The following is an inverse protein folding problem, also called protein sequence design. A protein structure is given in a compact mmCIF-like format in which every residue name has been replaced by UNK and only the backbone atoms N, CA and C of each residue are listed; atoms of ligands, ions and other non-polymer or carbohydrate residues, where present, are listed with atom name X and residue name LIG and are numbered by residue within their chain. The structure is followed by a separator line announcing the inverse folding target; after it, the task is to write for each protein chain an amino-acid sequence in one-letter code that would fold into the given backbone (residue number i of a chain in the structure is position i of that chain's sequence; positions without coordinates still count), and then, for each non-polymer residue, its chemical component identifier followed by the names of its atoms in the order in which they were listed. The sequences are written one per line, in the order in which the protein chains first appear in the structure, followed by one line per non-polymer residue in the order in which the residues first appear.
data_IF_302069124768
#
_entry.id   IF_302069124768
#
_cell.length_a   1.000
_cell.length_b   1.000
_cell.length_c   1.000
_cell.angle_alpha   90.00
_cell.angle_beta   90.00
_cell.angle_gamma   90.00
#
_symmetry.space_group_name_H-M   'P 1'
#
loop_
_entity.id
_entity.type
_entity.pdbx_description
1 polymer ?
#
# COMPACT_ATOMS: atom_id res chain seq x y z
N UNK A 1 18.38 -28.62 -62.65
CA UNK A 1 18.36 -29.90 -61.63
C UNK A 1 18.18 -29.50 -59.99
N UNK A 2 17.27 -28.83 -59.13
CA UNK A 2 17.95 -28.49 -57.93
C UNK A 2 18.68 -29.88 -56.89
N UNK A 3 19.83 -29.04 -56.45
CA UNK A 3 20.53 -30.34 -55.57
C UNK A 3 19.53 -31.32 -54.85
N UNK A 4 20.17 -32.31 -54.22
CA UNK A 4 19.28 -32.85 -52.99
C UNK A 4 18.66 -32.32 -51.60
N UNK A 5 20.17 -31.50 -51.56
CA UNK A 5 19.08 -30.93 -50.06
C UNK A 5 18.52 -29.69 -50.02
N UNK A 6 18.24 -29.11 -51.50
CA UNK A 6 16.79 -28.16 -51.48
C UNK A 6 15.58 -28.86 -51.34
N UNK A 7 15.35 -30.16 -51.70
CA UNK A 7 14.11 -30.82 -51.27
C UNK A 7 14.00 -31.67 -50.09
N UNK A 8 15.18 -31.76 -49.56
CA UNK A 8 15.30 -31.70 -48.22
C UNK A 8 14.52 -30.80 -47.08
N UNK A 9 15.22 -29.94 -47.97
CA UNK A 9 14.42 -28.54 -46.45
C UNK A 9 13.14 -28.11 -46.69
N UNK A 10 12.46 -27.90 -48.39
CA UNK A 10 11.31 -28.29 -47.93
C UNK A 10 10.13 -28.84 -47.85
N UNK A 11 10.84 -30.49 -47.19
CA UNK A 11 9.67 -31.22 -46.74
C UNK A 11 9.84 -31.52 -45.20
N UNK A 12 11.00 -30.56 -44.64
CA UNK A 12 11.00 -30.56 -43.22
C UNK A 12 9.96 -29.12 -42.86
N UNK A 13 9.79 -28.17 -43.84
CA UNK A 13 9.28 -27.08 -43.67
C UNK A 13 7.59 -27.08 -43.96
N UNK A 14 7.28 -28.36 -44.66
CA UNK A 14 5.74 -28.45 -44.77
C UNK A 14 5.39 -29.33 -43.93
N UNK A 15 6.12 -30.33 -43.08
CA UNK A 15 5.98 -31.48 -41.85
C UNK A 15 5.78 -30.27 -40.69
N UNK A 16 6.72 -29.03 -40.16
CA UNK A 16 6.48 -28.19 -39.46
C UNK A 16 4.82 -27.60 -39.68
N UNK A 17 4.70 -27.11 -40.69
CA UNK A 17 3.07 -26.18 -40.86
C UNK A 17 2.27 -27.18 -40.93
N UNK A 18 2.45 -28.17 -40.69
CA UNK A 18 0.92 -29.30 -40.80
C UNK A 18 0.42 -29.81 -39.50
N UNK A 19 1.47 -29.62 -38.44
CA UNK A 19 1.34 -30.02 -36.77
C UNK A 19 0.71 -28.63 -36.20
N UNK A 20 0.50 -27.33 -37.01
CA UNK A 20 0.34 -26.14 -36.13
C UNK A 20 -1.36 -25.90 -36.36
N UNK A 21 -1.93 -27.19 -37.22
CA UNK A 21 -3.44 -26.74 -36.76
C UNK A 21 -4.15 -27.79 -36.48
N UNK A 22 -3.79 -28.52 -35.45
CA UNK A 22 -4.87 -29.05 -34.45
C UNK A 22 -4.48 -28.98 -33.09
N UNK A 23 -5.40 -28.45 -32.07
CA UNK A 23 -5.23 -28.36 -30.87
C UNK A 23 -6.09 -27.66 -30.14
N UNK A 24 -7.27 -27.00 -30.71
CA UNK A 24 -8.12 -26.53 -29.52
C UNK A 24 -8.73 -27.47 -28.68
N UNK A 25 -7.83 -27.44 -27.75
CA UNK A 25 -7.91 -28.09 -26.17
C UNK A 25 -8.87 -27.14 -25.70
N UNK A 26 -10.48 -27.42 -25.66
CA UNK A 26 -11.02 -26.76 -24.37
C UNK A 26 -10.40 -26.97 -23.25
N UNK A 27 -10.04 -25.59 -22.51
CA UNK A 27 -9.16 -25.30 -21.17
C UNK A 27 -10.53 -25.99 -20.24
N UNK A 28 -11.01 -27.33 -19.96
CA UNK A 28 -11.58 -27.29 -18.62
C UNK A 28 -10.72 -27.00 -16.98
N UNK A 29 -11.15 -26.29 -16.47
CA UNK A 29 -10.71 -25.69 -15.25
C UNK A 29 -10.42 -26.90 -14.46
N UNK A 30 -9.13 -27.14 -13.37
CA UNK A 30 -9.33 -27.95 -12.36
C UNK A 30 -10.43 -27.61 -10.85
N UNK A 31 -11.02 -29.05 -10.39
CA UNK A 31 -11.91 -28.34 -9.51
C UNK A 31 -11.40 -27.70 -8.19
N UNK A 32 -9.80 -27.75 -7.99
CA UNK A 32 -8.66 -26.58 -7.28
C UNK A 32 -8.13 -25.41 -7.10
N UNK A 33 -8.45 -24.85 -8.19
CA UNK A 33 -9.02 -23.67 -8.72
C UNK A 33 -8.90 -22.83 -7.47
N UNK A 34 -8.36 -21.89 -6.57
CA UNK A 34 -9.57 -20.71 -5.34
C UNK A 34 -8.41 -19.34 -5.57
N UNK A 35 -8.39 -19.39 -6.99
CA UNK A 35 -7.59 -17.74 -7.30
C UNK A 35 -8.24 -16.90 -8.56
N UNK A 36 -8.41 -15.87 -8.87
CA UNK A 36 -9.25 -15.69 -10.38
C UNK A 36 -8.14 -15.23 -11.37
N UNK A 37 -6.41 -15.15 -10.80
CA UNK A 37 -5.87 -14.41 -11.72
C UNK A 37 -5.69 -15.08 -12.78
N UNK A 38 -6.41 -14.87 -14.19
CA UNK A 38 -5.92 -15.87 -14.98
C UNK A 38 -3.95 -15.18 -15.49
N UNK A 39 -3.39 -15.68 -15.77
CA UNK A 39 -1.91 -15.65 -15.80
C UNK A 39 -1.69 -15.50 -17.22
N UNK A 40 -1.63 -14.00 -18.03
CA UNK A 40 -0.75 -14.00 -19.01
C UNK A 40 -0.28 -12.35 -18.94
N UNK A 41 0.26 -11.40 -19.37
CA UNK A 41 -0.09 -10.14 -19.03
C UNK A 41 1.55 -9.65 -19.75
N UNK A 42 2.23 -10.71 -20.24
CA UNK A 42 3.74 -10.39 -20.43
C UNK A 42 3.69 -9.39 -21.55
N UNK A 43 2.65 -9.70 -23.15
CA UNK A 43 2.47 -9.53 -23.89
C UNK A 43 2.06 -7.74 -23.66
N UNK A 44 0.90 -7.20 -22.94
CA UNK A 44 0.91 -6.37 -22.97
C UNK A 44 1.69 -5.21 -22.13
N UNK A 45 2.77 -5.79 -21.25
CA UNK A 45 3.79 -5.01 -20.69
C UNK A 45 4.61 -4.42 -21.23
N UNK A 46 5.09 -5.28 -22.87
CA UNK A 46 6.08 -4.57 -24.15
C UNK A 46 5.64 -3.61 -24.45
N UNK A 47 4.09 -3.31 -25.04
CA UNK A 47 3.83 -2.93 -25.58
C UNK A 47 3.59 -1.23 -24.93
N UNK A 48 3.43 -1.34 -23.78
CA UNK A 48 3.19 -0.06 -22.65
C UNK A 48 4.38 0.63 -22.56
N UNK A 49 5.42 -0.27 -22.23
CA UNK A 49 6.65 0.42 -21.96
C UNK A 49 7.69 1.12 -23.19
N UNK A 50 7.43 1.36 -24.21
CA UNK A 50 7.98 1.75 -25.69
C UNK A 50 7.18 3.28 -25.51
N UNK A 51 6.06 4.00 -24.46
CA UNK A 51 5.37 4.91 -25.18
C UNK A 51 5.11 6.24 -24.00
N UNK A 52 6.09 6.45 -22.74
CA UNK A 52 6.55 7.03 -22.02
C UNK A 52 7.63 7.01 -21.41
N UNK A 53 8.36 7.43 -21.94
CA UNK A 53 9.97 8.29 -21.17
C UNK A 53 9.74 9.77 -21.29
N UNK A 54 8.77 10.23 -20.18
CA UNK A 54 8.72 11.38 -19.68
C UNK A 54 8.24 11.40 -18.36
N UNK A 55 8.87 12.76 -18.04
CA UNK A 55 8.68 13.71 -17.03
C UNK A 55 9.11 12.80 -15.47
N UNK A 56 9.41 14.01 -14.68
CA UNK A 56 9.36 13.70 -12.97
C UNK A 56 7.98 13.71 -12.32
N UNK A 57 7.83 12.50 -12.02
CA UNK A 57 6.82 12.11 -11.16
C UNK A 57 5.80 13.67 -10.46
N UNK A 58 4.82 14.26 -10.78
CA UNK A 58 4.23 14.96 -10.27
C UNK A 58 2.64 14.78 -9.18
N UNK A 59 2.92 14.80 -7.77
CA UNK A 59 1.61 14.21 -6.67
C UNK A 59 0.09 15.43 -6.88
N UNK A 60 0.68 16.19 -7.60
CA UNK A 60 -0.29 17.33 -7.43
C UNK A 60 -1.33 17.53 -9.10
N UNK A 61 -0.66 16.31 -9.84
CA UNK A 61 -1.42 16.62 -11.01
C UNK A 61 -2.97 16.72 -11.09
N UNK A 62 -3.68 17.53 -11.88
CA UNK A 62 -5.07 17.34 -12.25
C UNK A 62 -5.63 15.53 -12.39
N UNK A 63 -6.54 15.13 -12.02
CA UNK A 63 -7.61 14.28 -12.41
C UNK A 63 -7.68 14.23 -13.62
N UNK A 64 -7.77 13.20 -14.65
CA UNK A 64 -7.99 12.58 -15.67
C UNK A 64 -9.74 12.98 -15.93
N UNK A 65 -9.91 14.17 -16.96
CA UNK A 65 -11.55 14.39 -17.23
C UNK A 65 -12.40 13.46 -17.18
N UNK A 66 -11.74 12.72 -18.28
CA UNK A 66 -12.41 11.23 -18.76
C UNK A 66 -12.74 10.39 -17.94
N UNK A 67 -11.56 9.64 -17.29
CA UNK A 67 -11.48 8.84 -16.00
C UNK A 67 -13.10 8.87 -14.71
N UNK A 68 -12.58 10.92 -14.87
CA UNK A 68 -14.01 11.26 -13.86
C UNK A 68 -15.15 10.98 -14.07
N UNK A 69 -15.85 11.02 -15.65
CA UNK A 69 -16.73 10.98 -16.46
C UNK A 69 -16.77 9.49 -16.31
N UNK A 70 -15.66 8.51 -16.52
CA UNK A 70 -16.44 6.94 -16.83
C UNK A 70 -16.70 6.24 -14.87
N UNK A 71 -15.92 7.01 -13.87
CA UNK A 71 -16.13 6.93 -12.60
C UNK A 71 -17.39 7.13 -11.91
N UNK A 72 -18.36 8.69 -12.49
CA UNK A 72 -19.49 9.35 -11.99
C UNK A 72 -20.31 8.32 -12.99
N UNK A 73 -19.93 7.61 -14.04
CA UNK A 73 -21.08 6.67 -14.58
C UNK A 73 -21.03 5.38 -13.70
N UNK A 74 -19.87 4.81 -13.22
CA UNK A 74 -19.98 3.90 -12.57
C UNK A 74 -20.41 3.87 -11.15
N UNK A 75 -20.31 4.95 -10.90
CA UNK A 75 -21.11 5.23 -9.41
C UNK A 75 -22.40 5.44 -9.38
N UNK A 76 -22.99 6.05 -10.53
CA UNK A 76 -24.70 6.01 -11.04
C UNK A 76 -25.12 4.64 -11.26
N UNK A 77 -24.44 3.72 -11.15
CA UNK A 77 -24.75 2.55 -11.77
C UNK A 77 -24.45 1.53 -10.27
N UNK A 78 -23.77 2.53 -9.30
CA UNK A 78 -23.69 1.34 -8.11
C UNK A 78 -25.56 1.19 -7.55
N UNK A 79 -25.61 0.19 -6.51
CA UNK A 79 -26.84 0.12 -5.58
C UNK A 79 -27.15 1.06 -4.86
N UNK A 80 -28.23 2.03 -4.91
CA UNK A 80 -28.71 2.78 -3.86
C UNK A 80 -28.49 4.20 -4.01
N UNK A 81 -27.64 4.46 -5.56
CA UNK A 81 -27.16 5.87 -5.70
C UNK A 81 -28.49 6.79 -5.79
N UNK A 82 -28.25 8.22 -5.36
CA UNK A 82 -27.38 8.71 -4.72
C UNK A 82 -27.53 8.84 -3.24
N UNK A 83 -28.91 7.86 -2.63
CA UNK A 83 -29.02 7.65 -0.90
C UNK A 83 -28.03 6.75 0.10
N UNK A 84 -27.55 7.55 1.13
CA UNK A 84 -26.16 7.07 1.53
C UNK A 84 -27.00 6.08 2.52
N UNK A 85 -26.21 5.25 3.02
CA UNK A 85 -26.61 3.83 3.64
C UNK A 85 -25.45 3.24 3.78
N UNK A 86 -24.57 3.37 4.44
CA UNK A 86 -23.36 2.57 4.81
C UNK A 86 -23.49 0.89 4.53
N UNK A 87 -24.80 0.28 5.60
CA UNK A 87 -25.14 -0.93 5.81
C UNK A 87 -25.70 -1.49 4.50
N UNK A 88 -26.33 -1.00 3.69
CA UNK A 88 -27.34 -1.23 2.43
C UNK A 88 -26.10 -0.65 1.62
N UNK A 89 -25.45 -0.04 1.01
CA UNK A 89 -24.97 0.61 -0.26
C UNK A 89 -23.58 0.63 0.23
N UNK A 90 -22.41 -0.09 0.77
CA UNK A 90 -21.14 0.06 0.84
C UNK A 90 -20.41 0.41 0.07
N UNK A 91 -20.69 -0.35 -1.00
CA UNK A 91 -19.79 0.44 -2.45
C UNK A 91 -19.62 1.78 -2.78
N UNK A 92 -21.20 2.57 -2.91
CA UNK A 92 -21.62 3.80 -3.23
C UNK A 92 -21.37 4.86 -1.80
N UNK A 93 -21.31 4.39 -0.81
CA UNK A 93 -21.15 4.92 0.33
C UNK A 93 -19.66 5.48 0.69
N UNK A 94 -18.55 3.99 0.50
CA UNK A 94 -17.01 4.29 0.45
C UNK A 94 -17.10 5.20 -0.46
N UNK A 95 -17.18 5.33 -1.95
CA UNK A 95 -16.72 6.05 -2.87
C UNK A 95 -16.67 7.58 -2.53
N UNK A 96 -18.47 7.66 -2.41
CA UNK A 96 -18.62 8.91 -1.82
C UNK A 96 -18.06 9.65 -0.45
N UNK A 97 -17.18 8.59 0.38
CA UNK A 97 -16.23 9.65 1.95
C UNK A 97 -14.99 9.58 0.85
N UNK A 98 -14.63 9.03 -0.26
CA UNK A 98 -13.29 9.27 -0.63
C UNK A 98 -13.49 10.99 -1.55
N UNK A 99 -14.81 10.72 -2.10
CA UNK A 99 -14.90 11.92 -3.56
C UNK A 99 -15.44 13.23 -2.24
N UNK A 100 -15.85 12.78 -1.33
CA UNK A 100 -16.56 13.98 -0.76
C UNK A 100 -15.74 14.62 0.51
N UNK A 101 -15.48 15.55 0.51
CA UNK A 101 -14.74 16.75 1.70
C UNK A 101 -15.70 17.55 3.05
N UNK A 102 -15.45 17.05 4.31
CA UNK A 102 -14.28 16.84 4.62
C UNK A 102 -14.55 15.52 5.24
N UNK A 103 -15.43 13.83 4.79
CA UNK A 103 -15.44 13.12 5.03
C UNK A 103 -13.92 12.28 5.39
N UNK A 104 -14.35 11.67 6.39
CA UNK A 104 -13.20 10.84 6.92
C UNK A 104 -12.80 9.68 6.35
N UNK A 105 -10.84 9.22 5.73
CA UNK A 105 -10.87 8.37 5.57
C UNK A 105 -10.69 7.17 6.79
N UNK A 106 -11.58 5.93 6.03
CA UNK A 106 -11.46 4.60 6.63
C UNK A 106 -9.54 4.03 5.88
N UNK A 107 -9.14 2.98 6.97
CA UNK A 107 -8.29 1.84 6.74
C UNK A 107 -8.13 2.00 4.81
N UNK A 108 -9.39 1.25 4.53
CA UNK A 108 -9.87 0.77 3.34
C UNK A 108 -9.42 1.52 2.17
N UNK A 109 -9.92 2.94 2.33
CA UNK A 109 -9.18 4.20 1.68
C UNK A 109 -7.56 4.43 1.58
N UNK A 110 -7.61 4.44 3.10
CA UNK A 110 -6.06 4.37 2.93
C UNK A 110 -4.48 3.52 2.26
N UNK A 111 -5.52 1.95 2.43
CA UNK A 111 -4.63 1.16 1.98
C UNK A 111 -4.90 1.09 0.54
N UNK A 112 -6.10 1.37 -0.06
CA UNK A 112 -6.16 1.30 -1.56
C UNK A 112 -5.71 2.62 -2.49
N UNK A 113 -5.34 3.94 -1.88
CA UNK A 113 -4.48 4.99 -2.06
C UNK A 113 -2.51 4.46 -2.13
N UNK A 114 -2.52 3.77 -1.15
CA UNK A 114 -1.14 3.52 -0.96
C UNK A 114 -0.94 2.00 -1.65
N UNK A 115 -2.46 1.18 -2.05
CA UNK A 115 -1.83 0.02 -3.36
C UNK A 115 -1.70 0.43 -4.49
N UNK A 116 -2.21 1.75 -4.85
CA UNK A 116 -2.11 2.67 -5.90
C UNK A 116 -0.53 2.82 -5.65
N UNK A 117 0.06 3.35 -4.99
CA UNK A 117 1.14 3.97 -5.18
C UNK A 117 2.27 2.56 -5.05
N UNK A 118 1.83 1.51 -4.27
CA UNK A 118 2.57 -0.05 -4.77
C UNK A 118 2.35 -0.10 -6.06
N UNK A 119 1.91 -0.27 -6.85
CA UNK A 119 1.59 -0.72 -8.05
C UNK A 119 2.46 0.38 -8.56
N UNK A 120 2.47 1.97 -8.61
CA UNK A 120 2.59 2.85 -9.62
C UNK A 120 4.26 2.33 -9.48
N UNK A 121 5.18 2.15 -8.08
CA UNK A 121 6.47 1.88 -7.46
C UNK A 121 6.74 0.60 -8.63
N UNK A 122 6.37 -0.40 -8.68
CA UNK A 122 6.31 -1.42 -9.14
C UNK A 122 6.30 -1.51 -10.72
N UNK A 123 5.46 -1.00 -11.68
CA UNK A 123 5.57 -0.17 -12.80
C UNK A 123 6.55 0.72 -13.43
N UNK A 124 6.62 2.03 -12.79
CA UNK A 124 7.76 3.06 -12.39
C UNK A 124 8.42 3.14 -11.08
N UNK A 125 9.80 2.14 -10.77
CA UNK A 125 10.54 2.19 -9.69
C UNK A 125 11.32 3.99 -10.03
N UNK A 126 11.54 4.44 -11.71
CA UNK A 126 12.17 5.49 -11.65
C UNK A 126 11.46 6.91 -11.17
N UNK A 127 10.30 6.87 -11.14
CA UNK A 127 9.30 7.75 -10.16
C UNK A 127 9.59 8.02 -9.07
N UNK A 128 9.97 7.06 -8.07
CA UNK A 128 10.62 7.27 -6.18
C UNK A 128 12.20 7.27 -6.22
N UNK A 129 12.09 7.86 -5.14
CA UNK A 129 13.44 8.33 -5.12
C UNK A 129 14.45 7.06 -4.37
N UNK A 130 14.16 5.89 -4.55
CA UNK A 130 14.86 5.08 -3.75
C UNK A 130 14.46 3.53 -4.32
N UNK A 131 14.83 2.33 -5.07
CA UNK A 131 14.19 1.75 -4.94
C UNK A 131 14.40 0.28 -3.23
N UNK A 132 14.72 1.05 -2.29
CA UNK A 132 15.21 0.59 -1.13
C UNK A 132 14.27 1.24 -0.18
N UNK A 133 12.93 1.32 -0.52
CA UNK A 133 11.44 1.66 0.34
C UNK A 133 10.40 1.00 0.06
N UNK A 134 9.64 0.90 1.19
CA UNK A 134 8.49 -0.09 1.02
C UNK A 134 7.18 0.99 1.86
N UNK A 135 5.93 0.79 1.02
CA UNK A 135 4.82 1.11 1.62
C UNK A 135 4.15 0.12 2.45
N UNK A 136 3.92 0.54 3.46
CA UNK A 136 3.15 -0.52 4.47
C UNK A 136 1.63 0.16 4.37
N UNK A 137 0.80 -1.00 4.36
CA UNK A 137 -0.76 -0.72 4.58
C UNK A 137 -1.17 -0.62 6.07
N UNK A 138 -2.14 0.09 6.35
CA UNK A 138 -2.63 0.42 7.56
C UNK A 138 -2.68 -0.67 8.59
N UNK A 139 -2.58 -1.82 8.43
CA UNK A 139 -3.07 -3.44 8.94
C UNK A 139 -1.65 -3.64 10.15
N UNK A 140 -0.38 -2.98 10.05
CA UNK A 140 0.45 -3.20 10.39
C UNK A 140 0.51 -2.55 12.08
N UNK A 141 0.55 -1.10 12.15
CA UNK A 141 -0.11 -0.28 13.24
C UNK A 141 -1.02 -0.85 13.64
N UNK A 142 -2.25 -1.16 12.78
CA UNK A 142 -3.59 -1.07 14.08
C UNK A 142 -3.29 -2.46 14.81
N UNK A 143 -2.50 -3.79 14.37
CA UNK A 143 -2.05 -4.89 14.93
C UNK A 143 -1.22 -4.41 15.72
N UNK A 144 0.21 -3.86 15.50
CA UNK A 144 0.77 -3.72 16.66
C UNK A 144 0.39 -2.61 17.92
N UNK A 145 -0.17 -1.56 17.74
CA UNK A 145 -1.19 -0.56 18.66
C UNK A 145 -2.07 -1.88 19.49
N UNK A 146 -2.76 -2.45 18.92
CA UNK A 146 -3.98 -3.21 19.16
C UNK A 146 -2.94 -4.40 20.37
N UNK A 147 -2.31 -5.19 20.16
CA UNK A 147 -1.94 -6.24 20.59
C UNK A 147 -0.47 -5.62 21.45
N UNK A 148 -0.10 -4.51 21.84
CA UNK A 148 0.90 -4.19 22.49
C UNK A 148 1.20 -4.56 23.87
N UNK A 149 0.28 -4.82 24.50
CA UNK A 149 0.24 -5.00 25.64
C UNK A 149 -0.12 -6.57 26.16
N UNK A 150 -0.09 -7.75 24.95
CA UNK A 150 0.66 -8.72 24.55
C UNK A 150 1.63 -9.20 24.44
N UNK A 151 2.30 -8.11 23.52
CA UNK A 151 3.83 -7.70 23.72
C UNK A 151 4.06 -7.54 24.87
N UNK A 152 3.85 -6.76 25.48
CA UNK A 152 4.57 -6.28 27.14
C UNK A 152 4.22 -7.58 27.82
N UNK A 153 3.29 -8.29 28.09
CA UNK A 153 3.06 -9.61 28.79
C UNK A 153 3.91 -10.48 28.95
N UNK A 154 4.37 -10.63 27.49
CA UNK A 154 5.00 -12.08 27.17
C UNK A 154 6.36 -11.83 27.25
N UNK A 155 6.83 -13.24 27.94
CA UNK A 155 8.29 -13.33 28.55
C UNK A 155 9.10 -13.86 27.46
N UNK A 156 10.26 -12.98 27.49
CA UNK A 156 11.46 -13.33 26.96
C UNK A 156 12.28 -14.37 27.33
N UNK A 157 13.05 -15.82 26.30
CA UNK A 157 13.76 -16.40 26.87
C UNK A 157 15.12 -15.75 27.08
N UNK A 158 15.99 -16.46 27.36
CA UNK A 158 17.48 -15.57 28.12
C UNK A 158 18.30 -15.12 27.36
N UNK A 159 17.98 -14.77 26.30
CA UNK A 159 18.65 -14.08 25.17
C UNK A 159 17.50 -12.50 25.32
N UNK A 160 16.82 -12.41 25.50
CA UNK A 160 15.83 -11.29 25.29
C UNK A 160 14.84 -12.21 24.50
N UNK A 161 14.79 -12.85 23.55
CA UNK A 161 14.10 -13.28 22.19
C UNK A 161 12.72 -13.96 22.61
N UNK A 162 12.06 -14.28 21.25
CA UNK A 162 10.56 -15.38 21.55
C UNK A 162 9.54 -15.23 22.35
N UNK A 163 9.37 -13.07 22.71
CA UNK A 163 8.55 -12.51 22.84
C UNK A 163 7.56 -12.67 21.75
N UNK A 164 6.28 -12.94 22.53
CA UNK A 164 5.11 -12.63 21.33
C UNK A 164 5.17 -10.90 20.38
N UNK A 165 5.01 -11.60 19.11
CA UNK A 165 4.97 -10.47 17.93
C UNK A 165 3.47 -10.56 17.31
N UNK A 166 2.90 -9.70 16.83
CA UNK A 166 1.41 -9.78 16.35
C UNK A 166 1.17 -10.64 14.65
N UNK A 167 0.78 -11.22 14.59
CA UNK A 167 0.21 -12.09 12.88
C UNK A 167 0.99 -10.79 12.03
N UNK A 168 1.25 -11.55 10.78
CA UNK A 168 2.42 -11.23 9.54
C UNK A 168 3.44 -10.17 10.28
N UNK A 169 3.69 -9.94 11.35
CA UNK A 169 5.04 -9.32 11.23
C UNK A 169 6.37 -9.96 10.83
N UNK A 170 6.81 -11.46 10.59
CA UNK A 170 7.32 -11.70 9.58
C UNK A 170 7.18 -11.46 8.55
N UNK A 171 5.75 -11.56 7.71
CA UNK A 171 5.65 -11.30 6.64
C UNK A 171 5.95 -10.11 6.23
N UNK A 172 5.53 -9.25 6.94
CA UNK A 172 6.08 -7.79 6.37
C UNK A 172 7.10 -7.44 6.19
N UNK A 173 8.36 -8.23 7.11
CA UNK A 173 9.62 -7.95 7.38
C UNK A 173 10.14 -9.01 6.14
N UNK A 174 9.44 -10.02 5.57
CA UNK A 174 10.18 -10.68 4.20
C UNK A 174 9.45 -9.74 3.13
N UNK A 175 8.56 -8.74 3.09
CA UNK A 175 8.17 -8.26 1.64
C UNK A 175 6.93 -8.76 1.09
N UNK A 176 6.41 -10.29 2.21
CA UNK A 176 5.50 -10.33 1.96
C UNK A 176 4.04 -10.26 2.00
N UNK A 177 4.22 -9.24 2.47
CA UNK A 177 2.99 -8.65 3.55
C UNK A 177 3.58 -6.74 2.69
N UNK A 178 2.27 -6.37 2.60
CA UNK A 178 1.00 -7.06 1.92
C UNK A 178 0.91 -7.33 0.47
N UNK A 179 0.00 -8.12 0.77
CA UNK A 179 -0.56 -9.57 -0.80
C UNK A 179 -0.40 -8.68 -1.92
N UNK A 180 -0.76 -7.74 -2.32
CA UNK A 180 -0.98 -6.51 -3.64
C UNK A 180 0.59 -5.71 -3.59
N UNK A 181 0.64 -5.97 -4.77
CA UNK A 181 2.30 -5.84 -5.01
C UNK A 181 3.49 -6.10 -3.61
N UNK A 182 3.46 -7.29 -3.38
CA UNK A 182 4.54 -8.06 -2.92
C UNK A 182 6.24 -7.83 -3.62
N UNK A 183 6.95 -7.04 -2.47
CA UNK A 183 8.37 -6.30 -2.84
C UNK A 183 9.15 -7.75 -3.13
N UNK A 184 8.81 -8.86 -1.59
CA UNK A 184 9.90 -9.67 -1.57
C UNK A 184 11.17 -9.16 -1.25
N UNK A 185 11.41 -8.05 -0.60
CA UNK A 185 12.36 -7.30 -0.33
C UNK A 185 12.64 -7.41 1.31
N UNK A 186 13.79 -7.73 1.65
CA UNK A 186 14.19 -8.12 3.16
C UNK A 186 14.17 -6.76 4.14
N UNK A 187 13.34 -6.39 5.15
CA UNK A 187 14.03 -5.14 5.57
C UNK A 187 15.58 -5.38 6.33
N UNK A 188 16.00 -3.77 6.22
CA UNK A 188 17.39 -3.74 6.84
C UNK A 188 18.61 -4.70 5.37
N UNK A 189 18.04 -5.49 4.85
CA UNK A 189 18.85 -5.77 3.72
C UNK A 189 18.56 -5.22 2.21
N UNK A 190 17.33 -5.32 1.92
CA UNK A 190 16.60 -4.69 0.73
C UNK A 190 16.22 -3.52 0.91
N UNK A 191 15.55 -3.44 1.86
CA UNK A 191 14.88 -1.82 2.29
C UNK A 191 15.39 -1.43 3.44
N UNK A 192 15.67 0.09 3.59
CA UNK A 192 15.86 0.98 4.33
C UNK A 192 14.68 1.94 5.18
N UNK A 193 14.10 2.26 4.28
CA UNK A 193 13.25 3.29 4.43
C UNK A 193 11.59 2.60 4.30
N UNK A 194 10.87 2.83 5.12
CA UNK A 194 9.46 2.30 5.41
C UNK A 194 8.37 3.54 5.27
N UNK A 195 7.11 3.67 4.81
CA UNK A 195 6.02 4.33 4.96
C UNK A 195 5.09 3.58 5.66
N UNK A 196 4.56 4.54 6.98
CA UNK A 196 3.40 3.70 7.73
C UNK A 196 2.46 4.93 7.37
N UNK A 197 1.12 4.75 7.15
CA UNK A 197 -0.05 5.39 7.07
C UNK A 197 -0.60 5.00 8.76
N UNK A 198 -0.48 6.03 9.78
CA UNK A 198 -0.78 5.44 11.89
C UNK A 198 -1.79 6.01 12.17
N UNK A 199 -2.96 5.31 12.72
CA UNK A 199 -3.84 5.84 13.19
C UNK A 199 -3.80 5.59 14.29
N UNK A 200 -4.00 7.15 15.11
CA UNK A 200 -3.59 7.40 16.51
C UNK A 200 -5.66 7.55 17.32
N UNK A 201 -5.56 7.27 17.90
CA UNK A 201 -6.82 7.28 18.95
C UNK A 201 -8.21 6.23 17.72
N UNK A 202 -7.93 5.79 17.09
CA UNK A 202 -8.58 5.41 15.83
C UNK A 202 -9.58 6.16 14.81
N UNK A 203 -8.94 7.96 15.08
CA UNK A 203 -9.91 9.11 14.41
C UNK A 203 -8.49 9.84 13.80
N UNK A 204 -7.77 9.49 14.00
CA UNK A 204 -6.52 10.69 13.61
C UNK A 204 -5.18 9.92 12.55
N UNK A 205 -5.48 10.38 11.21
CA UNK A 205 -3.97 9.50 10.38
C UNK A 205 -3.20 10.65 10.74
N UNK A 206 -1.73 10.18 10.80
CA UNK A 206 -0.52 10.84 11.08
C UNK A 206 0.58 9.98 9.81
N UNK A 207 1.45 10.25 9.21
CA UNK A 207 2.26 9.97 8.22
C UNK A 207 3.38 9.43 9.36
N UNK A 208 4.39 8.08 9.26
CA UNK A 208 5.00 7.56 9.87
C UNK A 208 6.20 7.43 8.53
N UNK A 209 7.71 8.24 8.49
CA UNK A 209 9.01 7.67 7.67
C UNK A 209 9.25 7.30 8.76
N UNK A 210 9.83 6.02 8.65
CA UNK A 210 10.66 4.93 9.27
C UNK A 210 12.28 5.02 8.63
N UNK A 211 13.10 5.65 8.58
CA UNK A 211 14.40 4.57 8.65
C UNK A 211 15.35 3.53 9.59
N UNK A 212 15.17 2.88 9.09
CA UNK A 212 15.55 1.65 9.36
C UNK A 212 17.19 1.63 9.79
N UNK A 213 17.91 1.90 9.03
CA UNK A 213 19.59 2.43 9.60
C UNK A 213 19.61 3.04 10.85
N UNK A 214 18.87 4.41 10.64
CA UNK A 214 18.74 5.70 11.84
C UNK A 214 18.35 5.18 12.64
N UNK A 215 17.60 4.45 12.52
CA UNK A 215 16.29 3.62 13.96
C UNK A 215 15.65 5.05 14.54
N UNK A 216 14.94 5.69 13.36
CA UNK A 216 14.56 6.98 13.97
C UNK A 216 13.15 6.62 13.08
N UNK A 217 11.69 7.39 13.82
CA UNK A 217 10.31 7.70 13.27
C UNK A 217 10.43 8.89 13.03
N UNK A 218 10.25 9.43 11.67
CA UNK A 218 10.12 11.15 11.81
C UNK A 218 8.30 11.16 11.25
N UNK A 219 7.72 11.84 12.17
CA UNK A 219 6.21 11.81 12.04
C UNK A 219 5.70 13.28 11.66
N UNK A 220 5.14 12.69 10.37
CA UNK A 220 4.43 14.12 9.85
C UNK A 220 2.36 14.23 10.52
N UNK A 221 2.47 15.41 10.82
CA UNK A 221 0.82 15.92 11.35
C UNK A 221 0.03 16.44 10.86
N UNK A 222 -1.18 16.46 9.90
CA UNK A 222 -1.86 17.50 9.49
C UNK A 222 -2.11 18.40 10.58
N UNK A 223 -2.21 17.75 12.04
CA UNK A 223 -3.72 18.84 12.87
C UNK A 223 -2.39 18.25 14.38
N UNK A 224 -1.24 19.31 14.48
CA UNK A 224 -0.63 19.13 15.92
C UNK A 224 -1.57 19.47 17.17
N UNK A 225 -2.43 20.54 16.80
CA UNK A 225 -2.90 21.29 18.01
C UNK A 225 -3.96 20.16 18.93
N UNK A 226 -3.56 18.52 18.14
CA UNK A 226 -4.86 18.06 18.60
C UNK A 226 -4.08 16.75 19.98
N UNK A 227 -2.88 17.06 20.17
CA UNK A 227 -2.17 16.40 21.25
C UNK A 227 -0.97 16.94 21.09
N UNK A 228 -0.29 16.75 22.18
CA UNK A 228 1.17 17.55 22.59
C UNK A 228 2.07 16.07 22.18
N UNK A 229 3.34 16.20 22.15
CA UNK A 229 4.30 15.76 22.02
C UNK A 229 4.41 14.11 22.90
N UNK A 230 4.13 15.01 24.27
CA UNK A 230 3.80 13.57 25.05
C UNK A 230 2.92 12.67 25.04
N UNK A 231 1.89 13.45 24.63
CA UNK A 231 0.62 12.21 23.82
C UNK A 231 0.99 11.43 23.10
N UNK A 232 1.97 12.13 21.87
CA UNK A 232 2.12 11.51 20.53
C UNK A 232 3.51 10.60 20.80
N UNK A 233 4.47 10.64 21.46
CA UNK A 233 5.17 9.58 21.98
C UNK A 233 4.92 8.34 22.78
N UNK A 234 3.68 8.37 23.58
CA UNK A 234 2.83 7.16 24.49
C UNK A 234 2.24 6.43 22.97
N UNK A 235 1.09 7.47 22.00
CA UNK A 235 0.90 6.65 20.86
C UNK A 235 1.96 5.85 19.77
N UNK A 236 2.85 6.18 19.30
CA UNK A 236 4.12 5.82 18.56
C UNK A 236 4.65 4.62 19.48
N UNK A 237 5.05 4.95 20.71
CA UNK A 237 5.21 3.91 21.33
C UNK A 237 5.72 2.34 20.93
N UNK A 238 4.44 1.70 20.60
CA UNK A 238 4.26 0.43 20.13
C UNK A 238 5.03 0.21 19.08
N UNK A 239 4.91 1.29 17.77
CA UNK A 239 6.01 1.11 16.86
C UNK A 239 7.14 0.99 16.96
N UNK A 240 7.70 2.28 17.89
CA UNK A 240 9.11 2.18 18.09
C UNK A 240 9.70 1.16 18.98
N UNK A 241 8.90 0.30 19.76
CA UNK A 241 9.73 -0.39 20.77
C UNK A 241 9.38 -2.22 19.96
N UNK A 242 8.21 -2.03 19.23
CA UNK A 242 8.12 -3.57 18.54
C UNK A 242 9.36 -3.94 16.99
N UNK A 243 9.43 -2.74 16.57
CA UNK A 243 10.20 -2.36 15.17
C UNK A 243 11.81 -2.81 16.23
N UNK A 244 12.53 -2.27 16.89
CA UNK A 244 13.54 -2.56 17.38
C UNK A 244 13.86 -4.17 17.65
N UNK A 245 12.88 -4.59 18.44
CA UNK A 245 12.32 -5.93 19.12
C UNK A 245 12.40 -6.88 17.80
N UNK A 246 11.40 -6.61 16.81
CA UNK A 246 11.32 -7.70 15.40
C UNK A 246 12.98 -7.90 14.19
N UNK A 247 13.15 -6.21 14.67
CA UNK A 247 14.24 -6.54 13.35
C UNK A 247 15.49 -7.54 14.36
N UNK A 248 15.66 -7.44 15.80
CA UNK A 248 16.67 -8.29 16.33
C UNK A 248 16.24 -9.74 16.17
N UNK A 249 14.93 -10.17 16.97
CA UNK A 249 14.29 -11.24 16.56
C UNK A 249 14.35 -12.30 15.22
N UNK A 250 14.47 -11.35 14.20
CA UNK A 250 14.72 -11.74 12.73
C UNK A 250 16.20 -11.64 12.21
N UNK A 251 16.60 -11.12 13.15
CA UNK A 251 17.57 -11.53 12.07
C UNK A 251 18.69 -12.70 12.38
N UNK A 252 19.94 -12.73 11.44
CA UNK A 252 21.01 -13.81 11.33
C UNK A 252 21.34 -14.06 13.01
N UNK A 253 21.70 -15.35 13.56
CA UNK A 253 22.42 -15.14 14.82
C UNK A 253 23.78 -14.01 15.22
N UNK A 254 24.45 -14.46 13.88
CA UNK A 254 25.91 -13.38 13.40
C UNK A 254 25.31 -12.19 13.69
N UNK A 255 24.23 -11.61 12.89
CA UNK A 255 24.11 -10.38 13.15
C UNK A 255 23.24 -9.66 14.19
N UNK A 256 22.57 -10.51 15.00
CA UNK A 256 21.93 -9.73 16.44
C UNK A 256 22.31 -8.50 16.98
N UNK A 257 23.48 -8.47 16.77
CA UNK A 257 24.44 -7.56 18.09
C UNK A 257 24.59 -6.20 17.46
N UNK A 258 24.12 -6.14 15.84
CA UNK A 258 23.71 -5.36 15.07
C UNK A 258 22.32 -4.63 15.13
N UNK A 259 21.48 -5.56 16.03
CA UNK A 259 20.14 -5.03 15.83
C UNK A 259 19.92 -4.83 17.52
N UNK A 260 20.08 -3.67 18.24
CA UNK A 260 20.04 -3.27 19.49
C UNK A 260 18.02 -3.12 20.10
N UNK A 261 17.95 -3.64 20.90
CA UNK A 261 16.83 -3.99 21.46
C UNK A 261 15.99 -2.45 21.77
N UNK A 262 16.71 -1.41 22.08
CA UNK A 262 16.75 -0.03 21.64
C UNK A 262 15.35 0.86 21.46
N UNK A 263 14.48 1.13 21.78
CA UNK A 263 13.21 1.33 20.83
C UNK A 263 13.53 2.46 19.89
N UNK A 264 12.95 2.74 18.68
CA UNK A 264 13.80 3.78 17.64
C UNK A 264 12.97 5.30 18.14
N UNK A 265 14.16 6.25 17.69
CA UNK A 265 13.99 7.52 18.42
C UNK A 265 12.96 8.03 17.46
N UNK A 266 12.14 8.96 17.92
CA UNK A 266 11.17 9.74 16.86
C UNK A 266 10.63 11.27 17.10
N UNK A 267 10.55 11.89 16.08
CA UNK A 267 10.59 13.40 16.31
C UNK A 267 9.36 13.41 15.55
N UNK A 268 8.08 14.28 15.53
CA UNK A 268 7.62 15.01 14.99
C UNK A 268 7.73 16.36 14.07
N UNK A 269 7.85 16.34 13.12
CA UNK A 269 8.29 17.52 12.39
C UNK A 269 6.93 19.04 11.77
N UNK A 270 7.60 20.13 12.49
CA UNK A 270 7.55 20.96 12.58
C UNK A 270 6.92 21.88 10.94
N UNK A 271 6.48 22.89 10.95
CA UNK A 271 5.95 23.23 9.18
C UNK A 271 5.83 22.68 8.38
N UNK A 272 5.09 21.35 8.39
CA UNK A 272 4.23 20.87 7.20
C UNK A 272 2.98 21.25 7.01
N UNK A 273 2.46 21.14 5.98
CA UNK A 273 1.11 21.89 5.69
C UNK A 273 -0.02 21.25 6.72
N UNK A 274 -0.24 22.17 7.27
CA UNK A 274 -1.76 21.78 8.39
C UNK A 274 -3.15 21.55 7.78
N UNK A 275 -4.09 20.60 8.23
CA UNK A 275 -5.06 20.68 8.07
C UNK A 275 -6.33 21.60 8.53
N UNK A 276 -6.91 22.36 8.13
CA UNK A 276 -7.86 23.18 8.59
C UNK A 276 -9.17 22.55 9.07
N UNK A 277 -9.90 22.45 10.31
CA UNK A 277 -11.04 21.79 10.94
C UNK A 277 -10.32 19.83 11.17
N UNK A 278 -11.66 19.46 11.04
CA UNK A 278 -11.74 17.72 11.35
C UNK A 278 -11.56 17.55 9.65
N UNK A 279 -11.45 15.92 9.63
CA UNK A 279 -12.17 14.70 8.76
C UNK A 279 -11.02 14.68 7.36
N UNK A 280 -9.73 15.74 7.18
CA UNK A 280 -8.79 15.73 6.24
C UNK A 280 -7.35 14.91 6.38
N UNK A 281 -7.52 14.90 8.07
CA UNK A 281 -6.15 14.05 7.98
C UNK A 281 -5.54 12.57 7.54
N UNK A 282 -6.41 11.68 6.71
CA UNK A 282 -6.34 10.77 5.66
C UNK A 282 -5.26 11.29 4.31
N UNK A 283 -6.13 12.45 3.90
CA UNK A 283 -5.83 12.82 2.84
C UNK A 283 -4.24 13.36 3.20
N UNK A 284 -4.20 14.35 4.08
CA UNK A 284 -3.00 14.77 4.03
C UNK A 284 -1.37 13.89 4.59
N UNK A 285 -2.07 12.49 5.48
CA UNK A 285 -1.38 11.60 5.48
C UNK A 285 -0.69 11.06 4.38
N UNK A 286 -1.45 10.58 2.95
CA UNK A 286 -1.01 9.79 2.13
C UNK A 286 -0.61 10.46 1.37
N UNK A 287 -0.71 12.24 1.25
CA UNK A 287 -0.05 13.29 0.63
C UNK A 287 1.40 13.23 0.65
N UNK A 288 1.57 13.34 2.14
CA UNK A 288 3.00 13.31 2.87
C UNK A 288 3.67 12.27 2.30
N UNK A 289 3.12 10.88 2.44
CA UNK A 289 3.87 9.77 2.04
C UNK A 289 3.85 10.01 0.78
N UNK A 290 3.22 10.17 -0.02
CA UNK A 290 3.69 10.21 -1.66
C UNK A 290 4.47 10.71 -2.44
N UNK A 291 4.61 12.62 -1.89
CA UNK A 291 5.50 13.44 -2.02
C UNK A 291 6.70 13.07 -1.32
N UNK A 292 7.03 12.48 -0.14
CA UNK A 292 8.11 12.54 -0.07
C UNK A 292 8.95 11.04 -0.11
N UNK A 293 7.93 10.06 -0.66
CA UNK A 293 8.50 8.56 -1.39
C UNK A 293 8.95 8.82 -3.34
N UNK A 294 8.17 10.33 -4.01
CA UNK A 294 8.56 10.58 -5.11
C UNK A 294 9.66 11.73 -5.08
N UNK A 295 10.19 11.69 -4.23
CA UNK A 295 11.46 12.83 -3.87
C UNK A 295 10.77 14.49 -3.98
N UNK A 296 9.50 14.46 -3.42
CA UNK A 296 8.42 16.21 -4.15
C UNK A 296 9.07 16.81 -2.92
N UNK A 297 8.43 18.23 -2.51
CA UNK A 297 8.14 19.07 -1.52
C UNK A 297 6.70 18.97 -0.89
N UNK A 298 6.53 19.17 0.26
CA UNK A 298 4.88 19.87 0.58
C UNK A 298 5.03 20.81 0.73
N UNK A 299 4.32 21.41 -1.18
CA UNK A 299 3.81 22.63 -1.21
C UNK A 299 2.88 23.03 -0.20
N UNK A 300 3.04 23.67 0.73
CA UNK A 300 1.76 24.48 1.27
C UNK A 300 0.85 25.73 0.42
N UNK A 301 0.80 25.79 -0.76
CA UNK A 301 -0.12 26.01 -1.58
C UNK A 301 -0.61 25.06 -2.63
N UNK A 302 -0.16 23.88 -2.54
CA UNK A 302 -0.83 22.55 -3.07
C UNK A 302 -1.42 21.59 -2.36
N UNK A 303 -0.67 21.20 -1.43
CA UNK A 303 -1.55 20.79 -0.10
C UNK A 303 -1.96 21.78 0.73
N UNK A 304 -3.50 22.36 0.39
CA UNK A 304 -4.27 22.74 1.39
C UNK A 304 -5.64 22.44 1.27
N UNK A 305 -6.62 22.88 1.94
CA UNK A 305 -7.82 22.85 2.50
C UNK A 305 -8.63 23.40 0.96
N UNK A 306 -8.13 24.50 -0.07
CA UNK A 306 -8.85 24.79 -0.97
C UNK A 306 -8.68 23.41 -1.74
N UNK A 307 -7.80 22.73 -2.25
CA UNK A 307 -7.02 21.51 -3.15
C UNK A 307 -7.53 20.49 -2.10
N UNK A 308 -8.23 19.96 -1.31
CA UNK A 308 -8.14 18.76 -0.42
C UNK A 308 -9.40 17.90 -1.75
N UNK A 309 -10.81 18.51 -2.03
CA UNK A 309 -11.47 18.35 -2.90
C UNK A 309 -10.66 17.57 -4.47
N UNK A 310 -9.98 18.30 -4.66
CA UNK A 310 -9.36 18.16 -6.43
C UNK A 310 -8.67 16.64 -5.64
N UNK A 311 -7.80 16.55 -4.82
CA UNK A 311 -6.66 15.92 -4.42
C UNK A 311 -7.66 14.40 -3.95
N UNK A 312 -8.64 14.47 -3.50
CA UNK A 312 -9.66 13.46 -3.27
C UNK A 312 -10.03 12.81 -4.56
N UNK A 313 -10.97 13.69 -5.28
CA UNK A 313 -11.29 13.28 -6.63
C UNK A 313 -9.93 12.82 -7.72
N UNK A 314 -8.62 13.19 -7.37
CA UNK A 314 -7.46 12.64 -7.91
C UNK A 314 -7.34 11.16 -7.64
N UNK A 315 -6.85 11.36 -6.40
CA UNK A 315 -7.13 9.65 -5.61
C UNK A 315 -8.47 8.27 -6.55
N UNK A 316 -9.63 8.97 -6.05
CA UNK A 316 -11.00 8.40 -6.58
C UNK A 316 -10.47 7.92 -8.42
N UNK A 317 -10.07 8.78 -8.90
CA UNK A 317 -10.42 8.30 -10.43
C UNK A 317 -8.93 7.68 -10.83
N UNK A 318 -7.54 8.09 -9.88
CA UNK A 318 -6.55 7.30 -10.41
C UNK A 318 -6.49 5.60 -9.73
N UNK A 319 -7.05 5.15 -8.60
CA UNK A 319 -7.57 4.18 -8.10
C UNK A 319 -8.66 3.44 -9.14
N UNK A 320 -9.98 4.15 -9.48
CA UNK A 320 -10.89 3.31 -10.13
C UNK A 320 -9.76 2.54 -11.78
N UNK A 321 -8.63 3.79 -12.23
CA UNK A 321 -8.27 3.39 -13.45
C UNK A 321 -7.08 2.88 -13.61
N UNK A 322 -6.53 2.87 -12.21
CA UNK A 322 -5.29 1.91 -12.23
C UNK A 322 -4.70 0.46 -11.76
N UNK A 323 -6.01 0.42 -10.47
CA UNK A 323 -6.14 -0.80 -9.70
C UNK A 323 -7.11 -2.03 -9.35
N UNK A 324 -8.10 -1.49 -10.25
CA UNK A 324 -9.29 -2.13 -10.83
C UNK A 324 -10.12 -2.36 -9.36
N UNK A 325 -9.71 -1.60 -8.50
CA UNK A 325 -10.51 -1.51 -7.42
C UNK A 325 -11.97 -0.95 -7.83
N UNK A 326 -13.40 -1.55 -7.32
CA UNK A 326 -14.21 -1.14 -7.22
C UNK A 326 -15.64 -0.98 -6.47
N UNK A 327 -14.80 -0.78 -5.24
CA UNK A 327 -15.03 -0.56 -3.76
C UNK A 327 -14.61 -1.36 -2.78
N UNK A 328 -14.80 -1.77 -1.29
CA UNK A 328 -14.25 -2.13 -0.65
C UNK A 328 -14.85 -3.77 -0.90
N UNK A 329 -13.66 -4.66 -0.83
CA UNK A 329 -14.35 -5.75 -1.01
C UNK A 329 -15.42 -5.96 0.45
N UNK A 330 -16.27 -7.52 0.16
CA UNK A 330 -17.03 -7.85 1.39
C UNK A 330 -15.79 -8.30 2.06
N UNK A 331 -15.88 -7.55 3.54
CA UNK A 331 -14.42 -7.99 4.52
C UNK A 331 -15.38 -8.88 5.18
N UNK A 332 -14.78 -10.10 4.99
CA UNK A 332 -15.38 -11.07 6.13
C UNK A 332 -14.31 -11.07 7.29
N UNK A 333 -14.96 -10.24 8.08
CA UNK A 333 -14.24 -10.06 9.55
C UNK A 333 -13.93 -10.85 10.04
N UNK A 334 -14.36 -12.12 10.11
CA UNK A 334 -14.29 -13.52 11.60
C UNK A 334 -12.40 -13.60 10.77
N UNK A 335 -12.13 -12.78 12.26
CA UNK A 335 -10.34 -13.27 12.44
C UNK A 335 -9.59 -11.95 12.43
N UNK A 336 -9.92 -10.87 12.22
CA UNK A 336 -9.26 -9.85 12.18
C UNK A 336 -9.98 -8.60 12.55
N UNK A 337 -10.57 -8.47 13.45
CA UNK A 337 -11.06 -7.55 14.59
C UNK A 337 -10.64 -7.29 15.73
N UNK A 338 -9.51 -6.92 15.86
CA UNK A 338 -8.93 -6.77 17.05
C UNK A 338 -10.01 -6.02 18.82
N UNK A 339 -11.03 -5.99 18.45
CA UNK A 339 -11.95 -5.40 19.14
C UNK A 339 -13.19 -6.66 18.78
N UNK A 340 -13.30 -7.98 18.27
CA UNK A 340 -14.32 -9.04 18.47
C UNK A 340 -13.80 -9.53 19.84
N UNK A 341 -14.82 -8.83 20.91
CA UNK A 341 -14.83 -9.31 22.31
C UNK A 341 -14.99 -10.41 22.65
N UNK A 342 -15.27 -11.82 21.56
CA UNK A 342 -15.33 -12.99 21.71
C UNK A 342 -13.83 -13.59 22.52
N UNK A 343 -13.34 -13.68 23.78
CA UNK A 343 -12.98 -14.67 24.60
C UNK A 343 -13.54 -15.44 25.33
#
# INVERSE_FOLDING_TARGET
MPSRHQEESAKVQRETNGIRAKDQRERKLAPSQKSPFVGNVTVKELIRNKKQRLAVYNPYLPEDKNVRKELTAFLKSTAGYPKLDKDKFPVWYWWWELITQPQWLSDSHMDAVINLLRLRMKEQPHSFRSDRLCLIDSGLSLFWTAKYDDFKKSEPNVFGLGKYLPPDSLDYFQGTKPEFCQTNKRWCRDIDDLYLPFNIGKNHWVALFISLPKRHITIWDSYPCRMDDEELATEVEPVAVMMAYMLREMALVEERDNYPFDKFTHERIAGVPEQKGPGDCGVYCLKYIECHATGNAFSASSLCNKNIKAIRSRYACDIFKETDCKGPRIRDWDGLDPFDGRC
#
